data_IF_802292082627
#
_entry.id   IF_802292082627
#
_cell.length_a   1.000
_cell.length_b   1.000
_cell.length_c   1.000
_cell.angle_alpha   90.00
_cell.angle_beta   90.00
_cell.angle_gamma   90.00
#
_symmetry.space_group_name_H-M   'P 1'
#
loop_
_entity.id
_entity.type
_entity.pdbx_description
1 polymer ?
#
# COMPACT_ATOMS: atom_id res chain seq x y z
N UNK A 1 5.74 15.23 -9.12
CA UNK A 1 5.89 15.64 -7.34
C UNK A 1 4.85 14.52 -6.84
N UNK A 2 5.72 14.05 -6.02
CA UNK A 2 5.12 13.41 -4.59
C UNK A 2 4.73 14.92 -3.93
N UNK A 3 3.36 14.33 -3.45
CA UNK A 3 2.44 15.31 -2.77
C UNK A 3 2.70 15.56 -1.30
N UNK A 4 2.65 16.49 -0.60
CA UNK A 4 2.80 17.27 0.42
C UNK A 4 2.49 16.18 1.68
N UNK A 5 1.41 15.42 0.97
CA UNK A 5 1.44 14.33 1.90
C UNK A 5 2.63 13.24 2.32
N UNK A 6 3.38 13.10 1.51
CA UNK A 6 4.84 12.40 1.82
C UNK A 6 5.85 13.42 2.71
N UNK A 7 5.91 14.78 2.91
CA UNK A 7 6.49 15.50 3.75
C UNK A 7 5.68 15.13 5.02
N UNK A 8 4.46 14.97 5.07
CA UNK A 8 4.91 14.74 6.73
C UNK A 8 4.65 13.16 7.13
N UNK A 9 5.19 12.79 8.54
CA UNK A 9 5.46 11.64 8.89
C UNK A 9 3.69 10.94 9.48
N UNK A 10 3.87 9.67 8.81
CA UNK A 10 2.36 9.17 9.08
C UNK A 10 2.73 8.04 10.31
N UNK A 11 1.30 8.12 10.69
CA UNK A 11 0.75 6.68 11.90
C UNK A 11 0.88 5.74 11.25
N UNK A 12 1.42 4.57 11.53
CA UNK A 12 1.28 3.10 10.43
C UNK A 12 0.84 2.37 12.15
N UNK A 13 0.04 1.51 10.74
CA UNK A 13 -0.60 0.13 12.05
C UNK A 13 -0.86 -1.05 11.07
N UNK A 14 -0.37 -1.75 11.56
CA UNK A 14 -0.30 -3.17 10.82
C UNK A 14 -1.21 -4.27 11.26
N UNK A 15 -2.01 -4.78 10.36
CA UNK A 15 -2.96 -5.63 10.67
C UNK A 15 -2.27 -7.13 9.79
N UNK A 16 -2.71 -8.47 10.39
CA UNK A 16 -2.09 -9.19 9.98
C UNK A 16 -3.90 -10.14 10.06
N UNK A 17 -3.71 -10.72 8.86
CA UNK A 17 -5.20 -11.55 8.78
C UNK A 17 -4.54 -13.29 7.77
N UNK A 18 -4.13 -13.94 8.73
CA UNK A 18 -4.15 -15.13 7.93
C UNK A 18 -2.39 -15.13 7.23
N UNK A 19 -2.64 -15.09 5.70
CA UNK A 19 -1.32 -14.76 4.66
C UNK A 19 -1.03 -13.25 3.70
N UNK A 20 -2.61 -12.57 4.56
CA UNK A 20 -2.29 -11.46 4.10
C UNK A 20 -1.69 -10.20 5.53
N UNK A 21 -1.28 -9.32 5.19
CA UNK A 21 -0.59 -8.02 5.70
C UNK A 21 -0.77 -6.74 4.96
N UNK A 22 -1.81 -5.98 5.94
CA UNK A 22 -2.03 -4.77 5.73
C UNK A 22 -1.20 -3.65 6.53
N UNK A 23 -0.39 -3.05 5.78
CA UNK A 23 0.31 -1.58 6.53
C UNK A 23 -0.49 -0.33 6.46
N UNK A 24 -1.32 0.33 7.31
CA UNK A 24 -2.43 1.38 6.93
C UNK A 24 -1.44 2.68 7.23
N UNK A 25 -1.07 3.41 6.94
CA UNK A 25 -0.68 4.75 7.24
C UNK A 25 -1.54 5.95 6.58
N UNK A 26 -1.58 6.34 7.66
CA UNK A 26 -2.24 7.89 7.78
C UNK A 26 -1.62 8.69 8.33
N UNK A 27 -2.08 10.35 7.45
CA UNK A 27 -1.30 11.29 7.51
C UNK A 27 -2.34 12.83 7.46
N UNK A 28 -1.81 13.06 7.73
CA UNK A 28 -2.66 14.60 7.57
C UNK A 28 -2.26 15.67 6.67
N UNK A 29 -3.27 16.17 5.65
CA UNK A 29 -2.91 17.23 4.73
C UNK A 29 -3.85 18.39 4.61
N UNK A 30 -3.03 19.70 5.50
CA UNK A 30 -4.14 20.16 5.47
C UNK A 30 -5.63 20.12 6.72
N UNK A 31 -6.79 20.38 6.10
CA UNK A 31 -7.64 19.57 6.93
C UNK A 31 -8.24 18.37 6.28
N UNK A 32 -7.34 17.30 5.61
CA UNK A 32 -7.67 15.94 5.06
C UNK A 32 -7.23 14.89 6.03
N UNK A 33 -7.72 13.80 5.78
CA UNK A 33 -6.89 12.71 6.57
C UNK A 33 -6.70 11.69 5.36
N UNK A 34 -5.47 11.39 4.89
CA UNK A 34 -5.31 10.52 4.11
C UNK A 34 -5.02 9.25 4.45
N UNK A 35 -5.90 8.43 4.16
CA UNK A 35 -5.42 6.61 5.11
C UNK A 35 -5.03 6.09 3.49
N UNK A 36 -3.64 5.84 3.77
CA UNK A 36 -3.04 4.62 2.51
C UNK A 36 -2.90 3.17 3.39
N UNK A 37 -3.52 2.67 2.35
CA UNK A 37 -3.17 0.72 2.67
C UNK A 37 -2.76 0.55 1.31
N UNK A 38 -1.65 0.22 1.99
CA UNK A 38 -0.48 -1.07 1.28
C UNK A 38 -0.68 -2.32 1.59
N UNK A 39 -1.06 -3.45 0.60
CA UNK A 39 -1.14 -4.68 0.89
C UNK A 39 -0.30 -6.11 0.60
N UNK A 40 0.16 -6.60 1.29
CA UNK A 40 1.17 -8.08 0.81
C UNK A 40 0.40 -9.38 1.41
N UNK A 41 0.11 -9.95 0.70
CA UNK A 41 -0.05 -11.42 -0.03
C UNK A 41 0.57 -12.12 0.02
N UNK A 42 1.51 -13.27 0.95
CA UNK A 42 2.36 -14.33 1.08
C UNK A 42 2.31 -14.92 0.02
N UNK A 43 3.23 -14.98 -1.03
CA UNK A 43 4.83 -15.14 -0.19
C UNK A 43 5.13 -13.64 -0.73
N UNK A 44 4.99 -13.09 -1.60
CA UNK A 44 5.49 -12.10 -3.19
C UNK A 44 4.36 -11.08 -3.53
N UNK A 45 3.11 -11.23 -3.29
CA UNK A 45 2.37 -10.33 -3.95
C UNK A 45 1.58 -8.85 -2.77
N UNK A 46 1.63 -8.15 -3.94
CA UNK A 46 1.77 -6.60 -2.94
C UNK A 46 0.76 -5.49 -3.81
N UNK A 47 0.05 -4.98 -2.96
CA UNK A 47 -0.53 -4.18 -3.82
C UNK A 47 -0.37 -2.66 -2.66
N UNK A 48 -0.32 -1.33 -3.74
CA UNK A 48 -0.21 -0.43 -3.11
C UNK A 48 -1.59 0.47 -3.68
N UNK A 49 -1.69 1.32 -2.53
CA UNK A 49 -3.17 2.48 -2.86
C UNK A 49 -2.46 3.35 -3.92
N UNK A 50 -3.18 4.39 -4.83
CA UNK A 50 -3.52 4.95 -6.06
C UNK A 50 -3.42 6.55 -5.75
N UNK A 51 -3.60 7.01 -4.60
CA UNK A 51 -3.45 8.47 -4.83
C UNK A 51 -2.26 8.96 -4.81
N UNK A 52 -1.71 9.45 -6.35
CA UNK A 52 -0.79 10.20 -6.44
C UNK A 52 -1.28 11.77 -6.88
N UNK A 53 -2.13 12.24 -6.16
CA UNK A 53 -2.53 13.43 -6.67
C UNK A 53 -2.30 14.26 -5.30
N UNK A 54 -1.80 15.32 -5.51
CA UNK A 54 -1.07 16.50 -4.80
C UNK A 54 -1.98 16.69 -3.08
N UNK A 55 -3.06 17.21 -3.46
CA UNK A 55 -3.87 17.39 -2.78
C UNK A 55 -5.14 16.12 -2.15
N UNK A 56 -4.92 15.00 -2.23
CA UNK A 56 -5.57 14.02 -2.58
C UNK A 56 -7.22 13.82 -2.86
N UNK A 57 -7.68 15.01 -3.13
CA UNK A 57 -8.96 15.40 -2.95
C UNK A 57 -9.59 14.00 -4.33
N UNK A 58 -9.03 13.59 -5.39
CA UNK A 58 -9.25 12.48 -6.35
C UNK A 58 -10.10 11.12 -5.80
N UNK A 59 -9.38 10.85 -4.57
CA UNK A 59 -9.15 9.28 -3.77
C UNK A 59 -10.61 9.67 -2.85
N UNK A 60 -10.98 10.72 -2.82
CA UNK A 60 -12.44 10.97 -1.64
C UNK A 60 -13.30 9.42 -1.53
N UNK A 61 -12.73 9.76 -0.10
CA UNK A 61 -13.86 8.05 0.58
C UNK A 61 -13.18 6.94 0.34
N UNK A 62 -12.40 6.63 -1.27
CA UNK A 62 -12.36 5.32 -1.14
C UNK A 62 -11.57 5.06 -2.79
N UNK A 63 -10.60 5.05 -3.00
CA UNK A 63 -9.55 4.42 -3.97
C UNK A 63 -9.15 3.37 -3.93
N UNK A 64 -9.66 2.28 -5.14
CA UNK A 64 -8.80 0.88 -4.85
C UNK A 64 -7.39 1.46 -5.53
N UNK A 65 -6.58 0.11 -4.74
CA UNK A 65 -4.88 -0.37 -5.92
C UNK A 65 -5.21 0.34 -7.16
N UNK A 66 -4.47 1.33 -7.51
CA UNK A 66 -4.29 0.57 -8.99
C UNK A 66 -2.82 0.37 -9.20
N UNK A 67 -2.22 -0.48 -8.48
CA UNK A 67 -0.87 -0.68 -8.60
C UNK A 67 -0.65 -1.98 -8.03
N UNK A 68 -0.55 -3.49 -8.64
CA UNK A 68 -0.45 -4.34 -7.84
C UNK A 68 0.88 -5.20 -8.57
N UNK A 69 1.57 -6.00 -7.57
CA UNK A 69 3.21 -6.80 -8.08
C UNK A 69 2.96 -7.67 -7.45
N UNK A 70 3.87 -8.87 -8.67
CA UNK A 70 4.70 -9.94 -8.21
C UNK A 70 5.79 -9.66 -7.81
N UNK A 71 6.43 -9.63 -7.19
CA UNK A 71 8.52 -9.81 -6.24
C UNK A 71 8.56 -11.03 -6.90
N UNK A 72 8.96 -12.23 -7.97
CA UNK A 72 9.76 -12.84 -7.71
C UNK A 72 11.18 -13.48 -8.15
N UNK A 73 11.38 -14.02 -7.02
CA UNK A 73 12.76 -14.50 -7.20
C UNK A 73 13.13 -15.36 -8.25
N UNK A 74 14.11 -14.89 -8.98
CA UNK A 74 15.05 -15.95 -10.24
C UNK A 74 16.08 -17.05 -9.46
N UNK A 75 17.15 -16.60 -8.87
CA UNK A 75 18.38 -17.17 -8.17
C UNK A 75 18.72 -15.99 -6.64
N UNK A 76 19.74 -16.31 -6.17
CA UNK A 76 20.14 -15.75 -5.35
C UNK A 76 20.60 -14.34 -5.42
N UNK A 77 20.39 -13.62 -6.38
CA UNK A 77 20.95 -12.66 -6.95
C UNK A 77 20.10 -11.59 -7.45
N UNK A 78 18.68 -12.52 -8.01
CA UNK A 78 17.93 -11.46 -9.14
C UNK A 78 16.62 -11.93 -8.90
N UNK A 79 16.02 -11.08 -9.36
CA UNK A 79 14.56 -11.21 -8.62
C UNK A 79 13.66 -10.29 -10.08
N UNK A 80 12.37 -10.68 -10.61
CA UNK A 80 11.87 -10.23 -11.94
C UNK A 80 10.58 -9.45 -11.11
N UNK A 81 10.11 -8.20 -11.10
CA UNK A 81 8.58 -7.99 -10.65
C UNK A 81 8.24 -7.32 -11.98
N UNK A 82 6.60 -8.47 -11.59
CA UNK A 82 5.76 -8.12 -12.60
C UNK A 82 5.08 -7.57 -11.97
N UNK A 83 4.75 -6.11 -13.03
CA UNK A 83 3.24 -5.32 -12.15
C UNK A 83 2.32 -5.32 -13.20
N UNK A 84 1.18 -4.53 -12.21
CA UNK A 84 0.13 -4.62 -13.41
C UNK A 84 -0.34 -3.45 -12.55
N UNK A 85 -1.22 -2.36 -13.52
CA UNK A 85 -1.46 -1.23 -13.10
C UNK A 85 -2.83 -1.20 -13.30
N UNK A 86 -3.81 -0.84 -12.53
CA UNK A 86 -5.80 -0.68 -12.86
C UNK A 86 -5.60 0.65 -13.27
N UNK A 87 -6.29 0.29 -14.23
CA UNK A 87 -6.51 2.10 -14.61
C UNK A 87 -8.55 1.83 -14.49
N UNK A 88 -8.96 2.80 -13.40
CA UNK A 88 -10.18 2.25 -13.06
C UNK A 88 -11.27 3.52 -13.02
N UNK A 89 -12.63 3.22 -13.21
CA UNK A 89 -13.49 4.96 -12.67
C UNK A 89 -13.19 5.28 -11.73
N UNK A 90 -13.12 4.82 -10.95
CA UNK A 90 -12.92 5.21 -9.06
C UNK A 90 -12.01 5.72 -8.44
N UNK A 91 -11.37 6.93 -8.40
CA UNK A 91 -10.58 7.16 -7.54
C UNK A 91 -8.84 7.19 -8.95
N UNK A 92 -9.01 6.48 -9.87
CA UNK A 92 -7.96 6.97 -11.21
C UNK A 92 -7.48 8.38 -10.47
N UNK A 93 -6.27 8.22 -10.44
CA UNK A 93 -5.18 9.60 -10.26
C UNK A 93 -4.93 9.97 -11.68
N UNK A 94 -4.39 8.79 -12.48
CA UNK A 94 -4.26 8.75 -13.91
C UNK A 94 -4.88 8.65 -15.13
N UNK A 95 -4.94 9.44 -15.59
CA UNK A 95 -5.78 9.91 -16.60
C UNK A 95 -4.72 9.78 -18.12
N UNK A 96 -4.26 8.87 -17.86
CA UNK A 96 -3.71 8.14 -19.30
C UNK A 96 -4.49 8.02 -20.58
N UNK A 97 -4.67 9.41 -21.29
CA UNK A 97 -5.37 9.88 -22.30
C UNK A 97 -4.12 9.28 -24.09
N UNK A 98 -3.12 8.94 -23.76
CA UNK A 98 -2.45 8.63 -24.54
C UNK A 98 -1.83 6.94 -24.51
N UNK A 99 -1.15 6.60 -25.84
CA UNK A 99 -0.27 5.39 -25.80
C UNK A 99 0.89 5.72 -24.78
N UNK A 100 1.77 7.12 -24.69
CA UNK A 100 2.59 7.41 -24.29
C UNK A 100 2.79 7.18 -22.99
N UNK A 101 1.69 6.91 -21.98
CA UNK A 101 1.16 7.08 -20.85
C UNK A 101 1.76 5.79 -20.28
N UNK A 102 0.98 4.71 -20.83
CA UNK A 102 1.48 3.57 -20.60
C UNK A 102 2.80 2.52 -20.93
N UNK A 103 3.31 3.09 -21.71
CA UNK A 103 4.62 2.88 -21.74
C UNK A 103 6.11 3.24 -20.84
N UNK A 104 5.48 4.16 -19.33
CA UNK A 104 6.60 4.29 -18.69
C UNK A 104 6.28 4.57 -17.32
N UNK A 105 5.59 3.41 -16.93
CA UNK A 105 5.35 3.65 -15.24
C UNK A 105 6.49 2.85 -14.87
N UNK A 106 7.58 3.99 -14.23
CA UNK A 106 8.91 3.33 -13.29
C UNK A 106 9.92 3.17 -14.59
N UNK A 107 9.76 3.12 -15.83
CA UNK A 107 11.26 2.14 -16.44
C UNK A 107 11.81 3.27 -17.06
N UNK A 108 11.07 4.90 -16.99
CA UNK A 108 12.32 5.56 -17.30
C UNK A 108 13.69 6.69 -16.06
N UNK A 109 12.98 5.86 -14.92
CA UNK A 109 14.38 6.31 -13.89
C UNK A 109 15.08 6.09 -13.86
N UNK A 110 15.72 4.56 -14.72
CA UNK A 110 16.80 4.24 -14.59
C UNK A 110 17.46 4.10 -15.75
N UNK A 111 16.76 3.67 -16.87
CA UNK A 111 17.88 3.48 -18.20
C UNK A 111 18.46 4.75 -18.89
N UNK A 112 17.68 6.17 -18.87
CA UNK A 112 18.28 6.92 -19.72
C UNK A 112 18.37 8.31 -18.54
N UNK A 113 19.33 8.34 -17.63
CA UNK A 113 19.35 9.29 -16.28
C UNK A 113 21.21 9.16 -16.42
N UNK A 114 21.89 9.95 -16.32
CA UNK A 114 23.06 10.19 -15.65
C UNK A 114 23.38 10.00 -14.25
N UNK A 115 24.54 9.52 -13.83
CA UNK A 115 25.06 9.31 -12.73
C UNK A 115 24.22 10.49 -11.52
N UNK A 116 24.97 12.24 -12.12
CA UNK A 116 24.69 13.05 -11.45
C UNK A 116 23.14 13.43 -11.06
N UNK A 117 22.61 13.01 -12.71
CA UNK A 117 20.84 12.77 -12.49
C UNK A 117 20.41 12.49 -11.63
N UNK A 118 20.47 11.18 -11.13
CA UNK A 118 20.12 10.39 -10.22
C UNK A 118 20.76 11.09 -9.42
N UNK A 119 21.28 11.98 -8.74
CA UNK A 119 21.99 11.99 -7.62
C UNK A 119 21.25 13.30 -7.07
N UNK A 120 20.58 14.40 -8.32
CA UNK A 120 20.20 15.67 -8.09
C UNK A 120 18.54 15.39 -7.84
N UNK A 121 17.96 14.45 -8.36
CA UNK A 121 17.08 13.73 -8.37
C UNK A 121 16.61 12.25 -8.07
N UNK A 122 17.05 11.94 -7.08
CA UNK A 122 16.43 10.07 -7.12
C UNK A 122 14.65 10.05 -6.77
N UNK A 123 15.01 8.73 -7.46
CA UNK A 123 13.61 8.60 -7.37
C UNK A 123 13.68 6.69 -6.53
N UNK A 124 12.20 6.39 -6.47
CA UNK A 124 12.47 5.01 -5.39
C UNK A 124 13.22 4.14 -6.19
N UNK A 125 13.71 3.68 -7.25
CA UNK A 125 14.69 2.77 -7.95
C UNK A 125 15.82 3.09 -7.62
N UNK A 126 16.76 4.18 -7.26
CA UNK A 126 17.97 4.66 -7.16
C UNK A 126 17.62 4.32 -5.23
N UNK A 127 17.08 4.94 -4.55
CA UNK A 127 17.03 4.42 -3.30
C UNK A 127 17.11 2.88 -2.89
N UNK A 128 16.88 2.33 -4.19
CA UNK A 128 16.64 0.34 -3.96
C UNK A 128 18.33 0.26 -4.03
N UNK A 129 18.59 0.77 -5.04
CA UNK A 129 19.51 0.45 -5.64
C UNK A 129 21.04 0.56 -4.58
N UNK A 130 20.40 1.71 -4.05
CA UNK A 130 21.65 2.45 -3.29
C UNK A 130 21.80 1.81 -2.28
N UNK A 131 20.99 0.80 -1.75
CA UNK A 131 20.91 -0.26 -0.78
C UNK A 131 22.20 -1.56 -0.86
N UNK A 132 22.73 -1.37 -1.96
CA UNK A 132 23.49 -2.26 -2.45
C UNK A 132 22.80 -3.70 -2.90
N UNK A 133 23.85 -4.87 -3.09
CA UNK A 133 23.59 -6.35 -3.29
C UNK A 133 22.78 -6.74 -1.66
N UNK A 134 22.58 -8.61 -1.41
CA UNK A 134 21.83 -8.59 -0.40
C UNK A 134 22.41 -8.35 0.97
N UNK A 135 21.78 -7.62 1.95
CA UNK A 135 22.64 -6.54 3.09
C UNK A 135 22.62 -8.09 4.22
N UNK A 136 22.28 -9.02 3.83
CA UNK A 136 22.17 -10.32 5.25
C UNK A 136 21.84 -10.01 6.32
N UNK A 137 21.31 -8.74 6.65
CA UNK A 137 20.61 -7.73 8.00
C UNK A 137 21.99 -7.34 8.77
N UNK A 138 22.87 -7.30 7.72
CA UNK A 138 24.76 -6.44 8.58
C UNK A 138 24.19 -5.18 7.84
N UNK A 139 23.92 -4.15 8.90
CA UNK A 139 23.97 -2.79 8.55
C UNK A 139 22.83 -2.37 8.44
N UNK A 140 21.70 -3.33 9.13
CA UNK A 140 20.43 -2.54 8.84
C UNK A 140 19.98 -2.07 10.37
N UNK A 141 19.07 -0.88 10.43
CA UNK A 141 18.80 -0.20 11.48
C UNK A 141 17.55 -0.19 11.42
N UNK A 142 16.76 -1.28 11.68
CA UNK A 142 14.89 -1.10 11.88
C UNK A 142 14.49 -0.40 13.18
N UNK A 143 13.95 0.55 12.42
CA UNK A 143 13.17 1.59 13.42
C UNK A 143 11.38 0.97 13.95
N UNK A 144 11.26 1.25 14.67
CA UNK A 144 9.59 1.13 14.68
C UNK A 144 8.49 1.32 13.76
N UNK A 145 8.85 1.91 12.49
CA UNK A 145 8.31 2.05 11.14
C UNK A 145 8.33 0.49 10.33
N UNK A 146 9.47 0.18 10.80
CA UNK A 146 10.13 -1.06 10.16
C UNK A 146 8.87 -2.30 10.34
N UNK A 147 8.06 -2.47 11.39
CA UNK A 147 7.72 -3.12 12.35
C UNK A 147 7.06 -4.25 11.35
N UNK A 148 6.31 -3.62 10.08
CA UNK A 148 6.04 -4.61 9.13
C UNK A 148 6.82 -5.30 8.35
N UNK A 149 7.84 -4.91 7.85
CA UNK A 149 9.02 -5.53 7.52
C UNK A 149 9.43 -6.80 8.47
N UNK A 150 9.74 -6.64 10.15
CA UNK A 150 10.04 -7.68 10.79
C UNK A 150 9.12 -8.28 10.69
N UNK A 151 7.74 -8.80 10.66
CA UNK A 151 6.54 -9.05 10.88
C UNK A 151 6.46 -10.08 9.54
N UNK A 152 6.88 -9.37 8.60
CA UNK A 152 7.08 -10.37 7.49
C UNK A 152 7.99 -11.16 7.61
N UNK A 153 9.02 -10.98 7.57
CA UNK A 153 10.51 -11.84 7.47
C UNK A 153 10.47 -12.93 8.72
N UNK A 154 9.36 -12.58 10.08
CA UNK A 154 9.45 -13.56 10.74
C UNK A 154 8.41 -14.69 10.33
N UNK A 155 7.37 -14.06 9.64
CA UNK A 155 6.58 -14.93 8.99
C UNK A 155 7.01 -16.06 7.63
N UNK A 156 7.85 -15.71 6.69
CA UNK A 156 8.50 -16.32 5.70
C UNK A 156 9.68 -17.46 6.35
N UNK A 157 10.15 -16.81 7.52
CA UNK A 157 10.70 -17.94 8.21
C UNK A 157 10.27 -19.01 8.84
N UNK A 158 8.83 -18.90 9.16
CA UNK A 158 7.91 -19.74 9.67
C UNK A 158 7.46 -20.64 8.62
N UNK A 159 7.36 -19.93 7.42
CA UNK A 159 6.59 -20.77 6.13
C UNK A 159 7.99 -21.57 5.80
N UNK A 160 8.94 -20.98 5.79
CA UNK A 160 9.73 -21.97 5.13
C UNK A 160 10.57 -23.22 5.88
N UNK A 161 10.64 -23.16 7.44
CA UNK A 161 10.09 -24.24 8.27
C UNK A 161 9.50 -25.01 8.46
N UNK A 162 8.03 -24.55 8.00
CA UNK A 162 7.29 -25.99 8.01
C UNK A 162 7.56 -26.32 6.58
N UNK A 163 7.63 -25.87 5.64
CA UNK A 163 7.98 -26.55 4.36
C UNK A 163 8.95 -27.97 4.59
N UNK A 164 9.95 -27.11 5.53
CA UNK A 164 11.18 -28.15 5.53
C UNK A 164 10.71 -29.17 6.41
N UNK A 165 9.53 -29.53 7.22
CA UNK A 165 9.02 -30.28 8.13
C UNK A 165 7.85 -30.61 7.05
N UNK A 166 7.93 -30.96 6.05
CA UNK A 166 6.81 -31.61 5.31
C UNK A 166 5.40 -30.72 5.16
N UNK A 167 5.58 -29.82 5.54
CA UNK A 167 3.67 -29.07 5.65
C UNK A 167 3.70 -27.72 4.93
N UNK A 168 2.47 -28.59 3.92
CA UNK A 168 2.11 -27.46 2.93
C UNK A 168 2.02 -25.68 3.30
N UNK A 169 2.49 -25.15 3.05
CA UNK A 169 2.19 -23.76 3.52
C UNK A 169 0.56 -23.49 3.01
N UNK A 170 0.12 -22.05 3.84
CA UNK A 170 -1.37 -21.73 3.64
C UNK A 170 -1.06 -21.14 2.05
N UNK A 171 -2.31 -21.45 1.72
CA UNK A 171 -2.38 -20.77 0.07
C UNK A 171 -3.33 -19.41 0.49
N UNK A 172 -3.27 -18.14 -0.55
CA UNK A 172 -4.57 -17.39 -0.24
C UNK A 172 -5.66 -18.16 -1.09
N UNK A 173 -5.63 -18.67 -2.27
CA UNK A 173 -6.47 -19.17 -2.80
C UNK A 173 -6.85 -20.87 -2.09
N UNK A 174 -7.63 -20.91 -1.51
CA UNK A 174 -8.30 -22.67 -1.16
C UNK A 174 -8.88 -23.43 -2.20
N UNK A 175 -9.60 -22.56 -3.27
CA UNK A 175 -10.22 -23.49 -4.32
C UNK A 175 -10.06 -23.43 -5.73
N UNK A 176 -9.81 -23.30 -6.52
CA UNK A 176 -9.90 -23.15 -7.95
C UNK A 176 -11.04 -22.24 -8.28
N UNK A 177 -10.68 -21.16 -9.17
CA UNK A 177 -11.79 -20.06 -9.18
C UNK A 177 -12.15 -19.13 -8.09
N UNK A 178 -11.41 -19.19 -7.21
CA UNK A 178 -11.68 -18.15 -5.89
C UNK A 178 -11.37 -17.07 -6.05
N UNK A 179 -11.80 -16.30 -6.27
CA UNK A 179 -11.65 -14.90 -5.88
C UNK A 179 -10.51 -14.64 -4.39
N UNK A 180 -9.41 -13.76 -4.82
CA UNK A 180 -8.81 -13.31 -3.70
C UNK A 180 -9.21 -12.17 -3.35
N UNK A 181 -9.51 -12.32 -2.22
CA UNK A 181 -10.06 -10.45 -1.88
C UNK A 181 -8.79 -9.25 -1.20
N UNK A 182 -8.78 -8.35 -1.66
CA UNK A 182 -7.69 -7.53 -1.34
C UNK A 182 -8.75 -6.59 -0.72
N UNK A 183 -7.87 -5.25 0.27
CA UNK A 183 -7.89 -4.67 0.84
C UNK A 183 -7.02 -3.51 0.74
N UNK A 184 -5.78 -3.48 -0.44
CA UNK A 184 -4.94 -2.35 -0.47
C UNK A 184 -6.12 -1.24 -1.22
N UNK A 185 -5.87 -0.15 -0.88
CA UNK A 185 -6.55 1.32 -1.22
C UNK A 185 -6.01 2.37 -0.57
N UNK A 186 -6.78 3.15 -1.20
CA UNK A 186 -6.68 5.18 -0.48
C UNK A 186 -7.99 5.72 -0.36
N UNK A 187 -8.09 6.31 1.11
CA UNK A 187 -9.18 7.46 1.28
C UNK A 187 -8.62 8.66 1.77
N UNK A 188 -9.67 9.63 1.34
CA UNK A 188 -9.25 11.14 1.78
C UNK A 188 -10.60 11.57 2.44
N UNK A 189 -10.44 11.96 3.81
CA UNK A 189 -11.46 11.98 4.39
C UNK A 189 -11.37 13.67 4.90
N UNK A 190 -12.22 14.58 4.82
CA UNK A 190 -11.93 15.95 4.86
C UNK A 190 -12.33 16.31 6.80
N UNK A 191 -11.45 15.94 7.48
CA UNK A 191 -11.28 16.06 8.82
C UNK A 191 -10.24 16.99 9.20
N UNK A 192 -11.01 18.34 9.70
CA UNK A 192 -10.34 19.45 10.18
C UNK A 192 -9.16 18.87 11.51
N UNK A 193 -8.13 19.72 11.49
CA UNK A 193 -7.37 19.79 12.27
C UNK A 193 -8.20 20.41 13.72
N UNK A 194 -8.26 19.29 15.11
CA UNK A 194 -8.81 19.54 16.40
C UNK A 194 -7.89 20.26 17.46
N UNK A 195 -8.08 20.60 18.59
CA UNK A 195 -6.78 21.13 19.74
C UNK A 195 -6.60 20.25 20.89
N UNK A 196 -6.02 18.86 20.15
CA UNK A 196 -5.85 17.67 20.97
C UNK A 196 -4.61 17.04 20.59
N UNK A 197 -4.52 16.20 20.86
CA UNK A 197 -3.29 15.49 20.21
C UNK A 197 -3.95 14.71 18.67
N UNK A 198 -3.61 15.06 17.60
CA UNK A 198 -4.12 15.50 16.05
C UNK A 198 -3.20 13.60 15.70
N UNK A 199 -2.11 13.39 16.64
CA UNK A 199 -1.87 11.83 15.61
C UNK A 199 -2.21 10.96 16.01
N UNK A 200 -2.74 10.86 17.55
CA UNK A 200 -3.66 10.15 18.46
C UNK A 200 -4.78 9.60 17.54
N UNK A 201 -5.30 10.87 16.84
CA UNK A 201 -6.70 11.52 16.29
C UNK A 201 -6.81 10.83 14.78
N UNK A 202 -5.57 10.99 14.03
CA UNK A 202 -5.35 10.56 13.08
C UNK A 202 -5.56 9.04 12.83
N UNK A 203 -4.78 8.12 13.58
CA UNK A 203 -4.47 7.16 13.94
C UNK A 203 -5.64 6.12 14.16
N UNK A 204 -6.77 7.18 15.09
CA UNK A 204 -7.50 6.31 15.40
C UNK A 204 -9.20 6.38 13.96
N UNK A 205 -8.70 7.53 13.01
CA UNK A 205 -9.42 7.85 11.80
C UNK A 205 -9.06 6.43 10.86
N UNK A 206 -7.57 6.22 10.50
CA UNK A 206 -7.15 5.05 10.33
C UNK A 206 -7.67 3.40 10.45
N UNK A 207 -7.43 3.20 11.48
CA UNK A 207 -8.07 1.92 12.77
C UNK A 207 -9.60 1.78 12.00
N UNK A 208 -10.52 3.24 11.86
CA UNK A 208 -12.05 3.11 11.59
C UNK A 208 -12.38 2.85 10.17
N UNK A 209 -10.83 3.59 9.53
CA UNK A 209 -11.49 3.02 8.24
C UNK A 209 -11.35 1.83 8.18
N UNK A 210 -9.68 0.83 8.64
CA UNK A 210 -9.78 -0.34 7.77
C UNK A 210 -10.87 -0.98 8.77
N UNK A 211 -12.01 -1.05 10.18
CA UNK A 211 -12.51 -1.57 10.50
C UNK A 211 -13.65 -1.40 9.42
N UNK A 212 -14.39 -0.64 9.12
CA UNK A 212 -14.95 -0.38 7.92
C UNK A 212 -14.77 -1.46 6.55
N UNK A 213 -13.59 -1.43 6.32
CA UNK A 213 -13.18 -2.52 5.25
C UNK A 213 -13.76 -3.76 5.74
N UNK A 214 -12.85 -4.10 6.95
CA UNK A 214 -13.08 -5.41 7.19
C UNK A 214 -14.41 -6.10 7.24
N UNK A 215 -15.24 -5.12 8.19
CA UNK A 215 -16.62 -5.64 7.82
C UNK A 215 -17.42 -6.03 6.94
N UNK A 216 -16.82 -5.16 5.82
CA UNK A 216 -17.70 -5.20 4.41
C UNK A 216 -16.93 -6.28 3.72
N UNK A 217 -15.92 -6.94 4.15
CA UNK A 217 -15.38 -8.36 3.28
C UNK A 217 -15.63 -9.22 2.45
N UNK A 218 -17.33 -9.51 3.22
CA UNK A 218 -17.93 -10.76 2.81
C UNK A 218 -18.80 -10.54 1.68
N UNK A 219 -19.00 -9.52 1.62
CA UNK A 219 -19.80 -8.62 0.63
C UNK A 219 -19.24 -9.03 -0.92
N UNK A 220 -20.39 -8.61 -1.59
CA UNK A 220 -19.96 -9.15 -3.28
C UNK A 220 -19.44 -7.96 -3.68
N UNK A 221 -18.12 -8.44 -4.55
CA UNK A 221 -17.44 -6.95 -4.39
C UNK A 221 -18.27 -6.19 -5.62
N UNK A 222 -19.45 -5.82 -6.42
CA UNK A 222 -20.47 -5.10 -6.74
C UNK A 222 -20.55 -4.21 -6.05
N UNK A 223 -21.04 -4.67 -4.71
CA UNK A 223 -21.57 -3.76 -3.87
C UNK A 223 -20.84 -3.27 -2.68
N UNK A 224 -19.94 -3.83 -2.64
CA UNK A 224 -18.76 -3.64 -1.54
C UNK A 224 -18.32 -2.07 -1.45
N UNK A 225 -17.85 -1.73 -2.92
CA UNK A 225 -17.26 -0.11 -3.09
C UNK A 225 -18.09 0.90 -2.53
N UNK A 226 -19.17 0.79 -3.09
CA UNK A 226 -20.60 1.83 -2.54
C UNK A 226 -20.60 2.00 -1.27
N UNK A 227 -21.04 0.46 -0.43
CA UNK A 227 -21.20 0.54 0.79
C UNK A 227 -19.90 1.12 1.83
N UNK A 228 -18.76 0.90 1.38
CA UNK A 228 -17.53 1.37 2.20
C UNK A 228 -17.49 3.14 1.73
N UNK A 229 -17.85 3.60 0.31
CA UNK A 229 -17.77 4.97 0.17
C UNK A 229 -19.08 5.66 0.86
N UNK A 230 -20.20 5.27 1.14
CA UNK A 230 -21.44 5.59 1.77
C UNK A 230 -20.78 5.41 3.21
N UNK A 231 -20.71 4.62 3.64
CA UNK A 231 -20.15 4.35 5.29
C UNK A 231 -18.96 5.49 5.64
N UNK A 232 -18.09 6.01 4.77
CA UNK A 232 -16.94 6.80 5.02
C UNK A 232 -17.47 8.18 5.33
N UNK A 233 -18.75 8.56 4.06
CA UNK A 233 -19.10 9.69 4.08
C UNK A 233 -19.87 9.85 5.27
N UNK A 234 -20.75 8.65 6.23
CA UNK A 234 -21.50 9.21 7.07
C UNK A 234 -20.50 9.03 8.60
N UNK A 235 -19.40 8.36 8.42
CA UNK A 235 -18.58 8.86 9.56
C UNK A 235 -17.86 10.30 9.29
N UNK A 236 -17.44 10.77 7.91
CA UNK A 236 -17.19 11.80 7.79
C UNK A 236 -18.24 13.25 8.45
N UNK A 237 -18.99 13.34 7.98
CA UNK A 237 -20.53 14.08 8.26
C UNK A 237 -20.84 14.41 10.02
N UNK A 238 -20.77 12.62 10.20
CA UNK A 238 -21.28 12.78 11.64
C UNK A 238 -19.80 13.17 12.53
N UNK A 239 -18.93 12.94 11.97
CA UNK A 239 -17.52 13.29 12.97
C UNK A 239 -16.82 12.83 13.91
N UNK A 240 -17.98 11.06 13.82
CA UNK A 240 -17.73 9.94 14.43
C UNK A 240 -16.61 9.07 14.03
N UNK A 241 -15.42 9.04 14.85
CA UNK A 241 -14.19 8.36 14.22
C UNK A 241 -13.98 7.32 14.85
#
# INVERSE_FOLDING_TARGET
QFSKGFAELGEIEFFERGVQYLGCNTRRIDDNVWVRVNELILPNFTQAGAAFAADGTKTRYFGRSSFTRWVVPVDDHHSVALAWANFGKRGDPIKYNTKEGCERIEGGETMDRTFEEKQKKPGDTEAVEGMGTISAHKGEHLMPTDQGVMIYRRRIRKLVKSLQEGKEPPQPQQKKGEIIKTNGQDTVLRVPKRNFDDRKFIKSIGSAVMKIQFDLENMPLKDRDDKIINKLSEMEKSGKF
#
